data_IF_955624194155
#
_entry.id   IF_955624194155
#
_cell.length_a   1.000
_cell.length_b   1.000
_cell.length_c   1.000
_cell.angle_alpha   90.00
_cell.angle_beta   90.00
_cell.angle_gamma   90.00
#
_symmetry.space_group_name_H-M   'P 1'
#
loop_
_entity.id
_entity.type
_entity.pdbx_description
1 polymer ?
#
# COMPACT_ATOMS: atom_id res chain seq x y z
N UNK A 1 -2.27 -10.62 9.15
CA UNK A 1 -1.21 -10.15 10.44
C UNK A 1 -0.27 -9.17 10.33
N UNK A 2 -0.74 -8.23 10.76
CA UNK A 2 -0.44 -6.34 10.06
C UNK A 2 0.59 -5.96 11.19
N UNK A 3 1.43 -5.37 11.04
CA UNK A 3 3.04 -5.46 12.28
C UNK A 3 2.33 -3.47 12.23
N UNK A 4 3.19 -3.31 13.49
CA UNK A 4 3.46 -2.12 13.66
C UNK A 4 4.92 -1.32 14.04
N UNK A 5 5.03 -0.68 13.41
CA UNK A 5 6.48 -0.01 13.13
C UNK A 5 6.99 1.35 14.08
N UNK A 6 7.50 1.54 14.97
CA UNK A 6 7.80 2.95 16.10
C UNK A 6 9.32 3.57 15.18
N UNK A 7 9.09 4.84 15.08
CA UNK A 7 9.70 5.60 14.78
C UNK A 7 9.57 6.95 15.99
N UNK A 8 10.71 7.46 16.63
CA UNK A 8 10.79 8.84 17.18
C UNK A 8 11.18 9.44 16.45
N UNK A 9 10.60 11.02 16.33
CA UNK A 9 11.05 12.33 15.62
C UNK A 9 11.48 12.92 16.52
N UNK A 10 12.25 13.52 16.07
CA UNK A 10 13.22 14.79 16.13
C UNK A 10 12.97 15.82 17.68
N UNK A 11 11.13 16.13 17.63
CA UNK A 11 10.69 16.27 19.14
C UNK A 11 10.24 15.54 19.94
N UNK A 12 10.57 13.93 20.06
CA UNK A 12 10.65 13.17 20.93
C UNK A 12 9.02 12.64 20.72
N UNK A 13 8.28 12.68 20.05
CA UNK A 13 6.87 12.44 19.72
C UNK A 13 7.55 10.97 18.72
N UNK A 14 6.50 9.80 19.28
CA UNK A 14 6.68 8.79 18.80
C UNK A 14 5.41 8.28 17.61
N UNK A 15 5.68 8.45 16.64
CA UNK A 15 4.84 7.82 15.15
C UNK A 15 5.09 6.25 15.15
N UNK A 16 3.49 5.54 15.01
CA UNK A 16 3.15 4.18 14.57
C UNK A 16 2.91 4.06 13.84
N UNK A 17 3.85 3.31 12.64
CA UNK A 17 3.58 2.83 11.25
C UNK A 17 2.62 1.03 11.03
N UNK A 18 0.98 1.79 10.85
CA UNK A 18 0.43 0.31 11.35
C UNK A 18 0.65 0.19 9.39
N UNK A 19 0.94 -1.27 9.23
CA UNK A 19 1.03 -2.00 8.32
C UNK A 19 0.29 -3.40 7.82
N UNK A 20 -0.47 -3.24 7.33
CA UNK A 20 -1.29 -4.68 7.01
C UNK A 20 -0.92 -5.10 5.41
N UNK A 21 -0.33 -6.30 5.15
CA UNK A 21 -0.33 -7.08 3.78
C UNK A 21 -1.07 -8.62 3.81
N UNK A 22 -1.71 -8.35 2.50
CA UNK A 22 -3.21 -9.30 2.50
C UNK A 22 -2.44 -10.16 1.13
N UNK A 23 -2.40 -11.38 0.81
CA UNK A 23 -2.45 -11.80 -0.34
C UNK A 23 -3.61 -12.46 -0.68
N UNK A 24 -3.97 -11.99 -1.93
CA UNK A 24 -5.81 -12.38 -2.32
C UNK A 24 -5.69 -13.18 -3.99
N UNK A 25 -5.75 -13.89 -4.21
CA UNK A 25 -6.39 -14.34 -5.42
C UNK A 25 -4.93 -14.12 -6.48
N UNK A 26 -3.76 -14.07 -6.18
CA UNK A 26 -2.61 -13.89 -6.37
C UNK A 26 -1.74 -12.44 -6.68
N UNK A 27 -3.04 -12.04 -6.46
CA UNK A 27 -2.78 -10.18 -5.79
C UNK A 27 -1.84 -10.06 -4.66
N UNK A 28 -0.84 -9.09 -4.47
CA UNK A 28 -0.92 -9.32 -2.95
C UNK A 28 -1.00 -7.34 -3.03
N UNK A 29 -1.87 -7.54 -1.64
CA UNK A 29 -2.25 -5.88 -0.88
C UNK A 29 -1.58 -5.22 0.08
N UNK A 30 -1.03 -3.93 0.13
CA UNK A 30 -0.56 -3.32 0.85
C UNK A 30 -0.86 -2.17 1.03
N UNK A 31 -1.29 -1.59 2.79
CA UNK A 31 -1.83 -0.77 3.36
C UNK A 31 -1.36 -0.09 4.19
N UNK A 32 -0.58 1.40 4.58
CA UNK A 32 0.28 2.26 5.30
C UNK A 32 -0.55 3.06 5.94
N UNK A 33 -0.52 3.15 7.36
CA UNK A 33 -1.29 4.34 8.02
C UNK A 33 -0.58 4.73 9.34
N UNK A 34 0.00 5.88 9.29
CA UNK A 34 0.70 6.15 10.24
C UNK A 34 -0.51 6.93 11.78
N UNK A 35 -0.18 6.83 12.99
CA UNK A 35 -0.47 7.38 13.65
C UNK A 35 0.08 7.52 14.80
N UNK A 36 -0.19 8.71 15.99
CA UNK A 36 0.29 9.11 16.98
C UNK A 36 -0.04 8.41 17.66
N UNK A 37 -0.50 7.25 18.31
CA UNK A 37 -0.85 6.66 19.40
C UNK A 37 -1.19 5.21 19.18
N UNK A 38 -0.40 4.28 19.73
CA UNK A 38 -0.02 2.86 19.67
C UNK A 38 -1.74 2.23 19.62
N UNK A 39 -2.68 2.32 20.28
CA UNK A 39 -3.86 1.82 20.26
C UNK A 39 -4.51 2.42 19.23
N UNK A 40 -4.12 3.29 18.57
CA UNK A 40 -5.23 3.50 17.59
C UNK A 40 -4.83 2.88 15.92
N UNK A 41 -3.29 2.85 16.04
CA UNK A 41 -2.61 2.27 14.98
C UNK A 41 -3.04 0.48 14.94
N UNK A 42 -3.00 -0.20 16.43
CA UNK A 42 -3.88 -1.46 16.34
C UNK A 42 -5.48 -1.30 16.19
N UNK A 43 -6.32 -0.62 16.54
CA UNK A 43 -7.66 -0.66 16.22
C UNK A 43 -7.72 -0.69 14.39
N UNK A 44 -6.80 0.27 13.85
CA UNK A 44 -7.13 0.34 12.38
C UNK A 44 -6.42 -0.81 11.59
N UNK A 45 -5.25 -1.64 12.30
CA UNK A 45 -4.99 -3.16 11.49
C UNK A 45 -5.97 -3.75 11.93
N UNK A 46 -6.60 -3.92 12.86
CA UNK A 46 -7.75 -5.02 12.81
C UNK A 46 -9.39 -4.56 12.21
N UNK A 47 -9.50 -3.60 12.09
CA UNK A 47 -10.04 -2.62 10.91
C UNK A 47 -9.92 -3.23 9.53
N UNK A 48 -8.79 -3.17 9.09
CA UNK A 48 -8.39 -3.38 7.81
C UNK A 48 -8.39 -4.57 7.53
N UNK A 49 -8.11 -5.47 8.54
CA UNK A 49 -7.71 -7.07 8.07
C UNK A 49 -9.14 -7.72 8.06
N UNK A 50 -10.05 -7.04 8.64
CA UNK A 50 -11.72 -7.16 8.64
C UNK A 50 -12.79 -6.88 7.18
N UNK A 51 -11.85 -5.62 7.11
CA UNK A 51 -12.52 -5.04 5.67
C UNK A 51 -11.68 -5.66 4.30
N UNK A 52 -10.40 -5.94 4.57
CA UNK A 52 -9.55 -6.65 3.41
C UNK A 52 -9.93 -8.57 3.25
N UNK A 53 -10.69 -8.77 4.61
CA UNK A 53 -10.94 -10.25 4.63
C UNK A 53 -12.73 -10.26 4.24
N UNK A 54 -13.56 -9.13 3.70
CA UNK A 54 -14.86 -9.61 3.29
C UNK A 54 -14.66 -8.84 1.61
N UNK A 55 -14.54 -10.17 0.89
CA UNK A 55 -14.22 -9.88 -0.55
C UNK A 55 -15.78 -9.68 -1.34
N UNK A 56 -16.82 -9.00 -1.04
CA UNK A 56 -18.39 -9.24 -1.52
C UNK A 56 -18.25 -8.17 -2.36
N UNK A 57 -17.70 -7.51 -2.89
CA UNK A 57 -18.33 -6.31 -3.65
C UNK A 57 -16.93 -5.23 -4.83
N UNK A 58 -15.94 -5.96 -4.91
CA UNK A 58 -14.97 -5.00 -5.75
C UNK A 58 -14.30 -5.55 -6.96
N UNK A 59 -15.00 -6.45 -7.60
CA UNK A 59 -14.73 -7.38 -8.58
C UNK A 59 -15.37 -5.77 -9.68
N UNK A 60 -14.60 -4.73 -9.72
CA UNK A 60 -15.56 -3.81 -10.54
C UNK A 60 -13.79 -2.85 -11.04
N UNK A 61 -13.35 -3.21 -12.18
CA UNK A 61 -12.32 -2.56 -12.64
C UNK A 61 -10.89 -2.44 -12.69
N UNK A 62 -10.42 -3.41 -12.55
CA UNK A 62 -8.60 -3.45 -13.53
C UNK A 62 -8.54 -3.67 -14.93
N UNK A 63 -9.33 -2.58 -15.59
CA UNK A 63 -9.21 -2.19 -16.88
C UNK A 63 -8.92 -0.22 -17.15
N UNK A 64 -7.47 -0.84 -16.92
CA UNK A 64 -6.98 0.59 -17.72
C UNK A 64 -5.17 0.79 -17.60
N UNK A 65 -4.39 0.35 -17.96
CA UNK A 65 -3.22 0.98 -18.12
C UNK A 65 -2.71 0.44 -19.58
N UNK A 66 -2.58 0.66 -20.80
CA UNK A 66 -2.13 0.48 -21.67
C UNK A 66 -0.20 0.89 -21.45
N UNK A 67 0.51 -0.17 -21.57
CA UNK A 67 1.92 -0.33 -21.16
C UNK A 67 2.38 1.14 -21.94
N UNK A 68 3.67 1.83 -20.66
CA UNK A 68 4.12 2.94 -21.40
C UNK A 68 5.17 2.29 -22.34
N UNK A 69 5.33 2.32 -23.75
CA UNK A 69 5.79 2.29 -24.65
C UNK A 69 7.18 3.28 -24.34
N UNK A 70 7.92 2.18 -24.06
CA UNK A 70 9.72 2.88 -24.13
C UNK A 70 9.91 3.83 -25.37
N UNK A 71 10.35 4.75 -25.30
CA UNK A 71 10.16 5.90 -26.35
C UNK A 71 11.95 5.33 -26.99
N UNK A 72 11.56 5.09 -28.28
CA UNK A 72 12.93 4.74 -29.07
C UNK A 72 13.08 5.67 -29.54
N UNK A 73 14.78 6.52 -28.90
CA UNK A 73 15.20 7.21 -29.94
C UNK A 73 15.76 7.20 -31.16
N UNK A 74 15.28 7.86 -32.20
CA UNK A 74 15.75 8.17 -33.53
C UNK A 74 16.89 9.20 -33.51
N UNK A 75 18.52 8.90 -33.37
CA UNK A 75 19.02 9.59 -33.89
C UNK A 75 19.69 9.48 -34.71
N UNK A 76 19.99 9.68 -35.95
CA UNK A 76 21.10 9.59 -37.41
C UNK A 76 21.34 8.31 -37.42
N UNK A 77 21.28 8.54 -38.85
CA UNK A 77 21.85 8.03 -40.16
C UNK A 77 21.75 8.95 -40.87
N UNK A 78 23.15 9.41 -41.27
CA UNK A 78 23.99 10.45 -42.10
C UNK A 78 23.15 9.18 -43.38
N UNK A 79 22.94 9.80 -44.85
CA UNK A 79 23.56 9.92 -46.24
C UNK A 79 23.39 11.30 -46.89
#
# INVERSE_FOLDING_TARGET
MGSISIRKRKNGSSSYLARVRVMRDGTSYHDTKTFDRRPAATAWIKKREKERAKPAALEEWNVFAPRCPKRLSATQRKL
#
